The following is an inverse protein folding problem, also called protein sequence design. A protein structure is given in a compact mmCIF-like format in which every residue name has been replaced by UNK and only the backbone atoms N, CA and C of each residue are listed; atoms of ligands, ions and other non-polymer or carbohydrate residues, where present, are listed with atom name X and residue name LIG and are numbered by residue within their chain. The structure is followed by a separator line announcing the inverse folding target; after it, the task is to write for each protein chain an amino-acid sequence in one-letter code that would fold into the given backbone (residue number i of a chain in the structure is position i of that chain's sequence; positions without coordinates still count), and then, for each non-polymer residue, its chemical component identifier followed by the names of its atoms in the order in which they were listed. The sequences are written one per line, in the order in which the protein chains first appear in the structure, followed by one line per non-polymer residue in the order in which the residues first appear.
data_IF_874710563801
#
_entry.id   IF_874710563801
#
_cell.length_a   1.000
_cell.length_b   1.000
_cell.length_c   1.000
_cell.angle_alpha   90.00
_cell.angle_beta   90.00
_cell.angle_gamma   90.00
#
_symmetry.space_group_name_H-M   'P 1'
#
loop_
_entity.id
_entity.type
_entity.pdbx_description
1 polymer ?
#
# COMPACT_ATOMS: atom_id res chain seq x y z
N UNK A 1 38.72 -10.89 -17.75
CA UNK A 1 37.73 -11.89 -17.09
C UNK A 1 36.26 -11.90 -17.79
N UNK A 2 35.70 -12.64 -18.58
CA UNK A 2 34.51 -12.61 -19.19
C UNK A 2 33.69 -12.28 -17.67
N UNK A 3 33.05 -11.46 -17.86
CA UNK A 3 31.65 -11.27 -17.13
C UNK A 3 30.90 -12.47 -17.44
N UNK A 4 30.39 -13.64 -17.49
CA UNK A 4 29.17 -14.28 -17.85
C UNK A 4 28.09 -13.01 -18.08
N UNK A 5 27.44 -12.77 -18.93
CA UNK A 5 26.43 -12.21 -18.93
C UNK A 5 25.36 -12.59 -18.67
N UNK A 6 24.65 -12.36 -16.78
CA UNK A 6 23.70 -13.23 -16.20
C UNK A 6 22.39 -13.04 -16.43
N UNK A 7 21.81 -13.59 -16.94
CA UNK A 7 20.55 -14.06 -17.92
C UNK A 7 19.22 -14.54 -16.60
N UNK A 8 18.26 -13.79 -16.35
CA UNK A 8 17.43 -13.93 -15.79
C UNK A 8 15.80 -13.28 -16.63
N UNK A 9 14.71 -14.84 -15.97
CA UNK A 9 13.53 -14.51 -16.54
C UNK A 9 12.97 -13.13 -16.01
N UNK A 10 12.81 -12.83 -14.92
CA UNK A 10 12.56 -11.20 -14.49
C UNK A 10 13.53 -10.79 -13.78
N UNK A 11 13.82 -9.45 -14.05
CA UNK A 11 14.19 -8.39 -13.41
C UNK A 11 13.15 -7.77 -12.48
N UNK A 12 13.26 -7.51 -11.04
CA UNK A 12 12.79 -6.45 -10.29
C UNK A 12 13.04 -5.55 -9.72
N UNK A 13 13.13 -4.68 -9.99
CA UNK A 13 13.41 -3.41 -9.86
C UNK A 13 13.02 -2.71 -8.28
N UNK A 14 13.26 -2.52 -6.99
CA UNK A 14 12.72 -2.48 -6.19
C UNK A 14 12.65 -3.86 -4.61
N UNK A 15 13.26 -3.62 -3.70
CA UNK A 15 13.20 -4.88 -3.02
C UNK A 15 12.36 -4.10 -1.95
N UNK A 16 11.60 -3.66 -1.74
CA UNK A 16 10.79 -3.00 -0.76
C UNK A 16 9.45 -4.02 -0.85
N UNK A 17 8.37 -4.02 -0.02
CA UNK A 17 7.39 -4.67 0.05
C UNK A 17 6.43 -5.55 -0.82
N UNK A 18 6.39 -4.51 -2.34
CA UNK A 18 5.50 -4.97 -3.76
C UNK A 18 6.95 -5.96 -4.40
N UNK A 19 8.17 -5.42 -4.37
CA UNK A 19 9.06 -6.40 -5.33
C UNK A 19 8.94 -7.92 -4.60
N UNK A 20 9.67 -7.33 -3.02
CA UNK A 20 9.97 -8.69 -2.53
C UNK A 20 8.53 -9.42 -2.53
N UNK A 21 7.59 -9.18 -2.42
CA UNK A 21 6.28 -10.04 -2.15
C UNK A 21 6.23 -10.53 -3.53
N UNK A 22 6.14 -9.85 -4.74
CA UNK A 22 6.08 -10.73 -6.13
C UNK A 22 7.22 -11.51 -6.54
N UNK A 23 8.73 -11.29 -6.15
CA UNK A 23 9.68 -12.48 -5.67
C UNK A 23 9.46 -13.69 -5.19
N UNK A 24 8.65 -13.54 -4.23
CA UNK A 24 7.94 -14.33 -3.43
C UNK A 24 7.07 -15.55 -4.10
N UNK A 25 6.44 -14.50 -4.47
CA UNK A 25 4.71 -15.24 -4.96
C UNK A 25 5.10 -16.02 -6.33
N UNK A 26 6.52 -15.15 -7.28
CA UNK A 26 6.93 -16.23 -8.46
C UNK A 26 7.07 -17.32 -8.22
N UNK A 27 8.63 -17.55 -7.46
CA UNK A 27 9.39 -18.47 -6.52
C UNK A 27 8.18 -19.62 -6.12
N UNK A 28 7.72 -19.09 -5.26
CA UNK A 28 6.70 -20.33 -4.58
C UNK A 28 5.52 -20.68 -5.23
N UNK A 29 5.57 -19.83 -6.45
CA UNK A 29 4.40 -20.53 -7.82
C UNK A 29 5.27 -21.65 -9.13
N UNK A 30 6.08 -21.18 -8.53
CA UNK A 30 7.63 -21.89 -9.86
C UNK A 30 8.80 -21.56 -9.78
N UNK A 31 9.67 -22.17 -8.41
CA UNK A 31 11.10 -22.26 -8.27
C UNK A 31 11.87 -22.53 -9.23
N UNK A 32 11.74 -22.97 -10.47
CA UNK A 32 12.56 -23.11 -11.47
C UNK A 32 12.84 -21.55 -12.46
N UNK A 33 11.96 -20.31 -12.01
CA UNK A 33 11.98 -19.50 -12.80
C UNK A 33 13.72 -18.30 -11.86
N UNK A 34 14.17 -17.91 -12.65
CA UNK A 34 15.55 -17.60 -12.66
C UNK A 34 14.78 -15.60 -11.97
N UNK A 35 14.79 -14.94 -11.02
CA UNK A 35 14.51 -14.17 -10.72
C UNK A 35 15.67 -13.41 -9.78
N UNK A 36 15.79 -11.85 -10.39
CA UNK A 36 16.54 -11.05 -9.79
C UNK A 36 15.79 -9.48 -9.32
N UNK A 37 15.96 -9.74 -7.81
CA UNK A 37 15.35 -8.64 -7.01
C UNK A 37 16.42 -7.71 -6.87
N UNK A 38 16.31 -6.58 -7.23
CA UNK A 38 17.34 -5.31 -6.67
C UNK A 38 16.92 -4.37 -5.97
N UNK A 39 18.11 -3.74 -5.33
CA UNK A 39 17.21 -2.37 -4.78
C UNK A 39 18.50 -1.20 -4.70
N UNK A 40 18.44 0.37 -4.85
CA UNK A 40 19.01 1.13 -4.91
C UNK A 40 20.24 1.60 -3.75
N UNK A 41 19.24 0.81 -2.64
CA UNK A 41 19.53 0.70 -0.97
C UNK A 41 20.40 -0.60 -0.27
N UNK A 42 21.30 -0.27 0.61
CA UNK A 42 21.28 -1.74 1.40
C UNK A 42 19.91 -1.99 1.88
N UNK A 43 19.65 -3.05 2.22
CA UNK A 43 18.83 -3.85 3.44
C UNK A 43 18.94 -3.17 4.09
N UNK A 44 17.77 -2.53 4.99
CA UNK A 44 18.01 -1.75 6.54
C UNK A 44 17.84 -2.45 7.31
N UNK A 45 19.24 -2.65 7.61
CA UNK A 45 19.63 -3.41 8.97
C UNK A 45 18.73 -2.83 10.11
N UNK A 46 17.95 -3.68 10.77
CA UNK A 46 16.90 -2.82 11.79
C UNK A 46 17.97 -2.22 13.08
N UNK A 47 18.10 -0.82 12.80
CA UNK A 47 19.24 -0.10 13.57
C UNK A 47 18.59 -0.39 14.89
N UNK A 48 19.32 -0.88 15.84
CA UNK A 48 18.95 -0.74 17.16
C UNK A 48 18.72 0.04 17.58
N UNK A 49 17.45 0.92 17.33
CA UNK A 49 17.03 2.03 17.91
C UNK A 49 16.98 2.43 19.28
N UNK A 50 17.94 2.79 20.26
CA UNK A 50 17.70 3.30 21.69
C UNK A 50 16.11 3.62 21.90
N UNK A 51 15.23 4.28 20.98
CA UNK A 51 14.37 4.33 20.62
C UNK A 51 12.98 3.16 20.96
N UNK A 52 11.79 3.35 21.76
CA UNK A 52 11.18 2.40 22.16
C UNK A 52 10.70 1.39 20.85
N UNK A 53 10.99 0.54 20.69
CA UNK A 53 10.50 -0.23 19.20
C UNK A 53 9.03 -0.26 18.90
N UNK A 54 7.92 -0.31 20.26
CA UNK A 54 6.64 0.03 20.05
C UNK A 54 6.07 0.93 19.23
N UNK A 55 7.26 2.09 18.56
CA UNK A 55 6.50 3.29 17.77
C UNK A 55 7.57 3.98 16.69
N UNK A 56 7.93 2.20 16.31
CA UNK A 56 8.02 2.47 14.62
C UNK A 56 7.06 2.73 13.94
N UNK A 57 6.63 4.01 12.88
CA UNK A 57 6.23 4.60 12.76
C UNK A 57 4.99 4.14 11.40
N UNK A 58 5.31 3.20 10.56
CA UNK A 58 4.80 2.83 9.41
C UNK A 58 3.91 1.11 9.95
N UNK A 59 3.02 1.76 9.60
CA UNK A 59 1.70 0.14 9.30
C UNK A 59 1.06 0.17 7.93
N UNK A 60 0.56 -0.80 7.73
CA UNK A 60 -0.74 -0.69 7.09
C UNK A 60 -1.69 -1.72 7.41
N UNK A 61 -2.88 -1.43 6.62
CA UNK A 61 -4.35 -1.69 6.64
C UNK A 61 -4.13 -3.04 5.88
N UNK A 62 -4.49 -4.46 6.02
CA UNK A 62 -4.31 -5.41 5.23
C UNK A 62 -6.38 -5.79 4.93
N UNK A 63 -6.41 -5.75 4.03
CA UNK A 63 -8.42 -6.10 3.90
C UNK A 63 -7.95 -7.94 4.04
N UNK A 64 -9.52 -7.99 3.75
CA UNK A 64 -9.57 -9.84 4.00
C UNK A 64 -8.29 -10.35 3.30
N UNK A 65 -8.84 -9.71 1.18
CA UNK A 65 -8.00 -10.42 0.38
C UNK A 65 -6.82 -10.23 0.28
N UNK A 66 -6.47 -9.37 0.91
CA UNK A 66 -4.96 -9.10 1.20
C UNK A 66 -4.09 -10.42 2.26
N UNK A 67 -5.39 -10.23 3.20
CA UNK A 67 -4.61 -11.31 4.26
C UNK A 67 -4.56 -12.87 4.03
N UNK A 68 -5.88 -13.61 2.59
CA UNK A 68 -5.71 -14.68 1.99
C UNK A 68 -4.81 -14.64 1.21
N UNK A 69 -4.20 -13.57 0.31
CA UNK A 69 -2.95 -13.89 -0.67
C UNK A 69 -1.21 -14.05 0.12
N UNK A 70 -1.77 -13.19 1.62
CA UNK A 70 -0.45 -13.63 2.47
C UNK A 70 -0.64 -15.24 2.94
N UNK A 71 -1.69 -15.80 3.13
CA UNK A 71 -1.85 -16.90 3.80
C UNK A 71 -1.82 -18.11 1.93
N UNK A 72 -1.91 -17.82 1.38
CA UNK A 72 -1.11 -18.60 -0.01
C UNK A 72 0.23 -18.90 -0.34
N UNK A 73 0.85 -17.56 0.59
CA UNK A 73 2.21 -17.42 0.31
C UNK A 73 2.71 -18.13 1.63
N UNK A 74 1.82 -18.69 2.62
CA UNK A 74 2.41 -19.44 4.09
C UNK A 74 3.11 -18.17 4.44
N UNK A 75 3.12 -17.32 4.86
CA UNK A 75 3.03 -16.08 5.70
C UNK A 75 2.13 -15.74 6.64
N UNK A 76 0.94 -16.15 7.11
CA UNK A 76 0.62 -15.06 7.27
C UNK A 76 0.19 -15.54 9.01
N UNK A 77 0.67 -17.37 8.99
CA UNK A 77 0.71 -17.42 10.40
C UNK A 77 1.91 -17.20 11.30
N UNK A 78 3.46 -16.60 10.98
CA UNK A 78 4.05 -15.41 11.40
C UNK A 78 3.34 -14.16 11.84
N UNK A 79 2.91 -13.52 10.16
CA UNK A 79 2.43 -12.06 10.57
C UNK A 79 1.69 -12.05 11.74
N UNK A 80 0.65 -12.74 11.45
CA UNK A 80 -0.63 -13.00 12.85
C UNK A 80 -0.60 -12.52 14.13
N UNK A 81 0.51 -13.02 14.69
CA UNK A 81 0.40 -13.14 15.66
C UNK A 81 0.76 -11.58 16.53
N UNK A 82 1.47 -10.59 15.47
CA UNK A 82 1.64 -8.92 15.34
C UNK A 82 0.63 -8.31 15.16
N UNK A 83 -0.41 -8.46 14.36
CA UNK A 83 -1.61 -8.30 13.70
C UNK A 83 -3.00 -8.21 14.32
N UNK A 84 -2.96 -6.59 14.38
CA UNK A 84 -4.54 -5.95 15.22
C UNK A 84 -5.55 -6.32 14.05
N UNK A 85 -6.77 -7.34 14.67
CA UNK A 85 -7.76 -6.85 13.45
C UNK A 85 -8.58 -5.81 13.55
N UNK A 86 -9.20 -5.44 12.94
CA UNK A 86 -10.02 -3.99 12.43
C UNK A 86 -11.36 -4.70 12.73
N UNK A 87 -12.60 -4.68 13.58
CA UNK A 87 -13.54 -5.66 13.67
C UNK A 87 -14.80 -4.39 13.64
N UNK A 88 -14.74 -2.82 13.90
CA UNK A 88 -15.37 -1.82 13.47
C UNK A 88 -14.79 -0.59 13.12
N UNK A 89 -15.73 0.16 11.97
CA UNK A 89 -14.82 1.34 11.63
C UNK A 89 -15.93 2.22 11.93
N UNK A 90 -15.40 3.77 12.52
CA UNK A 90 -16.05 4.78 12.76
C UNK A 90 -15.53 5.83 12.14
N UNK A 91 -16.83 6.25 11.18
CA UNK A 91 -16.59 7.69 10.58
C UNK A 91 -17.32 8.28 11.11
N UNK A 92 -16.41 9.96 11.15
CA UNK A 92 -16.73 10.91 11.69
C UNK A 92 -16.61 12.29 10.81
N UNK A 93 -17.57 13.64 11.38
CA UNK A 93 -17.05 14.56 10.60
C UNK A 93 -16.71 15.36 11.60
N UNK A 94 -15.69 16.51 11.74
CA UNK A 94 -15.43 17.40 12.47
C UNK A 94 -16.78 18.68 12.69
N UNK A 95 -17.13 19.06 13.96
CA UNK A 95 -17.94 19.60 13.52
C UNK A 95 -19.69 19.77 13.53
N UNK A 96 -19.98 18.51 12.89
CA UNK A 96 -21.20 17.96 12.68
C UNK A 96 -21.64 16.72 13.36
N UNK A 97 -22.99 16.57 13.94
CA UNK A 97 -23.53 15.23 14.29
C UNK A 97 -23.64 13.92 13.41
N UNK A 98 -23.35 12.49 14.71
CA UNK A 98 -23.21 11.39 13.76
C UNK A 98 -21.86 10.91 13.25
N UNK A 99 -22.01 9.65 13.85
CA UNK A 99 -20.93 8.98 13.74
C UNK A 99 -20.97 7.37 13.06
N UNK A 100 -20.97 7.04 12.24
CA UNK A 100 -22.02 5.66 11.52
C UNK A 100 -20.50 4.46 12.39
N UNK A 101 -20.92 3.37 12.21
CA UNK A 101 -19.93 2.56 12.60
C UNK A 101 -20.50 1.46 11.71
N UNK A 102 -19.37 1.04 10.96
CA UNK A 102 -19.18 -0.07 10.09
C UNK A 102 -18.70 -1.39 11.22
N UNK A 103 -19.94 -2.26 10.73
CA UNK A 103 -19.05 -3.98 11.58
C UNK A 103 -19.72 -4.79 10.83
N UNK A 104 -18.42 -5.99 10.39
CA UNK A 104 -19.33 -6.38 9.87
C UNK A 104 -20.41 -7.71 10.17
N UNK A 105 -21.43 -8.24 9.23
CA UNK A 105 -22.50 -8.90 9.63
C UNK A 105 -22.43 -10.17 10.36
N UNK A 106 -21.27 -10.98 10.58
CA UNK A 106 -21.03 -12.29 11.67
C UNK A 106 -19.52 -11.06 12.60
N UNK A 107 -20.27 -10.64 13.88
CA UNK A 107 -18.94 -10.30 14.99
C UNK A 107 -17.73 -11.06 15.02
N UNK A 108 -17.81 -12.31 14.38
CA UNK A 108 -16.30 -12.77 14.43
C UNK A 108 -15.55 -12.63 13.67
N UNK A 109 -16.00 -11.95 12.36
CA UNK A 109 -14.98 -11.58 11.32
C UNK A 109 -14.17 -10.31 11.72
N UNK A 110 -13.53 -9.80 10.86
CA UNK A 110 -12.56 -8.52 11.15
C UNK A 110 -12.83 -8.14 9.28
N UNK A 111 -12.73 -6.77 9.16
CA UNK A 111 -12.67 -6.28 7.94
C UNK A 111 -11.09 -6.29 7.17
N UNK A 112 -10.47 -6.68 8.05
CA UNK A 112 -9.08 -6.43 7.93
C UNK A 112 -7.68 -6.77 9.30
N UNK A 113 -6.48 -6.25 8.93
CA UNK A 113 -5.63 -6.28 10.30
C UNK A 113 -4.67 -5.57 9.68
N UNK A 114 -4.41 -4.63 10.78
CA UNK A 114 -3.18 -3.49 10.69
C UNK A 114 -1.80 -4.47 11.29
N UNK A 115 -0.89 -4.30 10.53
CA UNK A 115 0.35 -4.73 10.75
C UNK A 115 1.75 -3.90 10.39
N UNK A 116 2.64 -3.98 11.42
CA UNK A 116 3.69 -3.19 11.32
C UNK A 116 4.72 -3.54 10.28
N UNK A 117 5.18 -2.46 9.16
CA UNK A 117 5.67 -3.28 8.23
C UNK A 117 7.26 -3.78 8.09
N UNK A 118 7.38 -3.25 9.25
CA UNK A 118 8.99 -4.08 10.18
C UNK A 118 9.03 -5.04 10.06
N UNK A 119 8.00 -5.31 10.81
CA UNK A 119 7.57 -7.31 11.16
C UNK A 119 7.09 -7.84 9.87
N UNK A 120 6.78 -7.59 8.67
CA UNK A 120 6.21 -8.21 7.81
C UNK A 120 7.24 -8.39 6.92
N UNK A 121 8.31 -7.25 7.01
CA UNK A 121 9.46 -7.16 6.53
C UNK A 121 10.33 -8.26 6.73
N UNK A 122 10.73 -8.44 7.87
CA UNK A 122 11.50 -9.48 8.35
C UNK A 122 10.85 -11.02 8.06
N UNK A 123 9.76 -11.24 8.42
CA UNK A 123 9.09 -12.69 7.79
C UNK A 123 9.10 -12.68 6.69
N UNK A 124 9.49 -11.53 5.36
CA UNK A 124 9.15 -11.62 4.26
C UNK A 124 10.85 -11.91 3.79
N UNK A 125 11.77 -11.34 4.16
CA UNK A 125 13.04 -11.06 4.25
C UNK A 125 13.46 -13.10 4.85
N UNK A 126 13.02 -13.75 5.89
CA UNK A 126 13.08 -14.81 5.80
C UNK A 126 12.64 -15.78 5.10
N UNK A 127 11.56 -15.50 4.99
CA UNK A 127 10.96 -16.34 4.14
C UNK A 127 11.93 -16.54 1.84
N UNK A 128 11.82 -15.73 2.01
CA UNK A 128 12.81 -15.22 0.46
C UNK A 128 14.17 -15.68 0.64
N UNK A 129 14.84 -16.28 1.77
CA UNK A 129 16.05 -16.35 1.89
C UNK A 129 16.33 -18.13 1.60
N UNK A 130 14.97 -18.52 1.32
CA UNK A 130 14.75 -19.98 1.15
C UNK A 130 14.98 -20.40 -0.39
N UNK A 131 15.08 -19.24 -1.33
CA UNK A 131 14.96 -19.72 -2.12
C UNK A 131 16.54 -19.69 -3.03
N UNK A 132 16.84 -20.74 -3.57
CA UNK A 132 18.13 -20.43 -3.99
C UNK A 132 17.99 -20.38 -5.74
N UNK A 133 16.96 -20.01 -6.56
CA UNK A 133 17.10 -19.23 -7.46
C UNK A 133 16.73 -17.54 -7.50
N UNK A 134 16.49 -17.17 -6.39
CA UNK A 134 16.59 -15.64 -6.15
C UNK A 134 17.82 -15.06 -6.14
N UNK A 135 18.47 -14.29 -6.97
CA UNK A 135 19.51 -13.61 -6.65
C UNK A 135 19.04 -11.99 -6.19
N UNK A 136 19.60 -11.50 -4.96
CA UNK A 136 19.22 -10.52 -4.36
C UNK A 136 20.50 -9.57 -4.66
N UNK A 137 20.22 -8.27 -5.36
CA UNK A 137 21.96 -7.33 -5.64
C UNK A 137 21.06 -5.91 -4.89
N UNK A 138 21.75 -5.41 -3.61
CA UNK A 138 21.60 -4.68 -3.04
C UNK A 138 22.72 -3.33 -3.66
N UNK A 139 22.40 -1.66 -3.35
CA UNK A 139 23.37 -0.99 -3.37
C UNK A 139 23.67 -0.45 -5.04
N UNK A 140 22.47 -1.07 -5.97
CA UNK A 140 22.51 -1.18 -6.96
C UNK A 140 21.51 -0.58 -7.91
N UNK A 141 21.87 0.58 -8.53
CA UNK A 141 20.78 1.63 -9.22
C UNK A 141 20.73 1.26 -10.72
N UNK A 142 19.45 1.26 -10.94
CA UNK A 142 19.19 1.40 -12.61
C UNK A 142 19.49 2.87 -12.96
N UNK A 143 20.43 2.39 -14.05
CA UNK A 143 20.91 3.86 -15.29
C UNK A 143 20.00 3.83 -16.23
N UNK A 144 19.99 2.77 -17.12
CA UNK A 144 19.38 2.46 -18.10
C UNK A 144 18.95 1.31 -18.58
N UNK A 145 17.61 1.32 -19.36
CA UNK A 145 17.11 0.01 -19.75
C UNK A 145 16.59 0.37 -21.08
N UNK A 146 17.30 -0.87 -21.82
CA UNK A 146 16.65 -0.89 -23.37
C UNK A 146 16.03 -1.85 -23.60
N UNK A 147 14.93 -1.93 -24.32
CA UNK A 147 13.69 -3.09 -24.53
C UNK A 147 14.32 -3.57 -25.79
N UNK A 148 14.18 -4.92 -26.28
CA UNK A 148 14.65 -5.44 -27.12
C UNK A 148 13.19 -6.47 -27.63
N UNK A 149 13.12 -7.34 -28.33
CA UNK A 149 12.36 -8.08 -28.65
C UNK A 149 11.84 -9.21 -28.18
N UNK A 150 12.78 -9.66 -27.71
CA UNK A 150 13.36 -10.79 -26.88
C UNK A 150 13.09 -10.76 -25.58
N UNK A 151 13.93 -9.69 -24.92
CA UNK A 151 14.24 -9.12 -23.64
C UNK A 151 14.25 -7.79 -23.68
N UNK A 152 15.25 -7.70 -22.25
CA UNK A 152 15.52 -6.32 -21.65
C UNK A 152 16.71 -5.94 -20.98
N UNK A 153 17.52 -5.24 -21.13
CA UNK A 153 19.04 -5.02 -20.79
C UNK A 153 18.77 -3.57 -19.90
N UNK A 154 19.26 -4.06 -18.30
CA UNK A 154 19.32 -3.25 -17.74
C UNK A 154 21.15 -2.46 -17.30
N UNK A 155 21.41 -1.67 -17.56
CA UNK A 155 22.71 -1.29 -17.02
C UNK A 155 22.31 -0.29 -15.31
N UNK A 156 23.28 -1.18 -14.58
CA UNK A 156 23.25 -0.58 -13.36
C UNK A 156 24.39 0.47 -12.92
N UNK A 157 24.56 0.80 -11.39
CA UNK A 157 26.11 1.04 -11.35
C UNK A 157 27.02 0.31 -10.99
N UNK A 158 27.94 0.96 -11.64
CA UNK A 158 29.07 0.09 -11.32
C UNK A 158 29.88 -0.71 -12.31
N UNK A 159 28.56 0.02 -14.01
CA UNK A 159 28.98 -0.39 -14.83
C UNK A 159 28.44 -1.93 -15.63
N UNK A 160 27.36 -2.27 -14.69
CA UNK A 160 26.92 -3.82 -14.11
C UNK A 160 25.94 -4.01 -14.86
N UNK A 161 25.85 -4.97 -16.48
CA UNK A 161 24.81 -5.21 -17.24
C UNK A 161 23.86 -6.34 -16.53
N UNK A 162 22.46 -6.70 -16.91
CA UNK A 162 22.03 -7.88 -16.52
C UNK A 162 20.72 -7.83 -18.05
N UNK A 163 20.42 -9.08 -17.98
CA UNK A 163 19.74 -9.19 -19.41
C UNK A 163 18.19 -9.90 -18.69
N UNK A 164 17.21 -9.73 -19.13
CA UNK A 164 16.01 -10.60 -18.36
C UNK A 164 15.21 -10.27 -19.70
N UNK A 165 14.05 -11.33 -19.74
CA UNK A 165 12.76 -11.91 -20.27
C UNK A 165 12.08 -10.29 -20.04
N UNK A 166 11.87 -10.21 -18.87
CA UNK A 166 10.80 -8.80 -18.48
C UNK A 166 11.59 -8.34 -17.58
N UNK A 167 11.24 -6.95 -17.24
CA UNK A 167 11.56 -6.17 -15.96
C UNK A 167 10.27 -5.53 -15.17
N UNK A 168 10.56 -5.59 -14.06
CA UNK A 168 8.81 -5.29 -13.13
C UNK A 168 10.00 -4.26 -12.14
N UNK A 169 9.15 -2.88 -12.65
CA UNK A 169 9.06 -1.70 -11.78
C UNK A 169 8.29 -1.57 -10.55
N UNK A 170 9.14 -1.80 -9.13
CA UNK A 170 8.45 -1.78 -7.41
C UNK A 170 8.99 -0.74 -6.94
N UNK A 171 9.71 0.42 -7.74
CA UNK A 171 10.79 1.46 -7.04
C UNK A 171 9.82 2.52 -6.64
N UNK A 172 8.32 2.21 -6.20
CA UNK A 172 8.21 3.72 -5.56
C UNK A 172 7.48 4.45 -7.12
N UNK A 173 7.02 5.73 -5.72
CA UNK A 173 6.37 6.89 -6.75
C UNK A 173 6.78 7.97 -7.58
N UNK A 174 8.72 7.78 -7.54
CA UNK A 174 9.11 8.21 -7.90
C UNK A 174 10.14 6.95 -9.14
N UNK A 175 9.79 6.24 -9.45
CA UNK A 175 9.90 4.86 -10.52
C UNK A 175 11.02 5.25 -11.34
N UNK A 176 12.26 5.53 -11.47
CA UNK A 176 13.33 5.14 -12.57
C UNK A 176 12.72 4.21 -13.51
N UNK A 177 12.56 2.76 -13.34
CA UNK A 177 11.60 2.06 -14.08
C UNK A 177 10.59 2.61 -15.52
N UNK A 178 9.91 3.21 -14.67
CA UNK A 178 8.15 4.43 -15.08
C UNK A 178 9.19 5.58 -16.33
N UNK A 179 10.39 5.81 -15.85
CA UNK A 179 10.78 6.88 -16.64
C UNK A 179 11.10 6.27 -17.36
N UNK A 180 12.46 5.54 -17.52
CA UNK A 180 12.88 4.61 -18.69
C UNK A 180 12.65 4.18 -19.42
N UNK A 181 10.96 3.35 -19.32
CA UNK A 181 10.70 3.10 -20.25
C UNK A 181 9.20 3.87 -21.19
N UNK A 182 9.47 5.26 -20.54
CA UNK A 182 8.38 6.44 -21.08
C UNK A 182 7.06 5.96 -20.40
N UNK A 183 6.40 5.42 -19.44
CA UNK A 183 5.25 4.68 -19.17
C UNK A 183 4.93 6.43 -18.60
N UNK A 184 3.74 6.88 -19.61
CA UNK A 184 2.88 8.25 -19.12
C UNK A 184 2.35 7.79 -18.05
N UNK A 185 2.27 9.48 -16.95
CA UNK A 185 1.25 9.28 -15.88
C UNK A 185 1.31 10.46 -15.30
N UNK A 186 0.22 10.49 -14.73
CA UNK A 186 -0.50 11.86 -14.50
C UNK A 186 -0.09 11.68 -12.78
N UNK A 187 0.47 12.98 -12.51
CA UNK A 187 0.62 13.54 -10.74
C UNK A 187 -0.54 14.59 -9.89
N UNK A 188 -0.98 14.64 -9.41
CA UNK A 188 -1.66 15.53 -9.06
C UNK A 188 -0.94 15.67 -7.76
N UNK A 189 -0.78 17.17 -6.68
CA UNK A 189 -0.53 17.37 -5.37
C UNK A 189 -2.05 17.71 -4.70
N UNK A 190 -2.17 17.17 -4.04
CA UNK A 190 -3.58 17.70 -2.96
C UNK A 190 -2.96 18.97 -1.95
N UNK A 191 -1.77 19.59 -2.11
CA UNK A 191 -1.33 20.85 -0.96
C UNK A 191 -1.38 20.41 0.06
N UNK A 192 -1.43 19.00 0.63
CA UNK A 192 -1.23 18.62 1.83
C UNK A 192 -0.05 17.37 1.97
N UNK A 193 -0.06 17.20 3.25
CA UNK A 193 0.90 16.41 3.82
C UNK A 193 0.59 15.10 4.85
N UNK A 194 0.73 13.68 4.75
CA UNK A 194 0.22 12.95 6.06
C UNK A 194 1.81 13.05 7.25
N UNK A 195 0.95 13.20 8.29
CA UNK A 195 2.21 12.96 9.34
C UNK A 195 1.54 11.55 9.96
N UNK A 196 2.67 10.45 10.02
CA UNK A 196 2.50 9.35 10.47
C UNK A 196 3.06 9.21 11.80
N UNK A 197 2.95 8.60 12.82
CA UNK A 197 3.20 8.38 13.99
C UNK A 197 2.36 7.47 14.46
N UNK A 198 2.56 6.91 15.92
CA UNK A 198 2.12 5.76 16.50
C UNK A 198 1.87 6.34 17.57
N UNK A 199 1.06 6.37 18.47
CA UNK A 199 0.33 7.14 19.66
C UNK A 199 0.03 6.15 20.65
N UNK A 200 -0.35 6.14 21.74
CA UNK A 200 -0.54 5.28 23.44
C UNK A 200 -1.78 6.23 23.85
N UNK A 201 -3.01 4.91 23.75
CA UNK A 201 -4.41 5.85 24.76
C UNK A 201 -4.10 5.00 25.83
N UNK A 202 -4.77 6.01 26.89
CA UNK A 202 -5.66 5.05 27.98
C UNK A 202 -6.04 4.58 28.39
N UNK A 203 -7.49 4.41 27.51
CA UNK A 203 -8.20 3.29 26.85
C UNK A 203 -7.72 2.74 26.01
N UNK A 204 -8.09 0.93 26.43
CA UNK A 204 -8.54 -0.25 25.25
C UNK A 204 -9.27 0.58 23.54
N UNK A 205 -8.51 0.36 22.64
CA UNK A 205 -9.03 0.47 21.59
C UNK A 205 -10.88 -0.56 20.79
N UNK A 206 -10.52 -1.51 21.66
CA UNK A 206 -11.42 -2.57 21.22
C UNK A 206 -11.57 -2.64 19.64
N UNK A 207 -10.30 -2.88 19.34
CA UNK A 207 -10.33 -3.03 17.85
C UNK A 207 -11.26 -2.20 16.62
N UNK A 208 -11.40 -0.91 17.15
CA UNK A 208 -12.02 0.39 16.04
C UNK A 208 -11.49 0.64 15.63
N UNK A 209 -11.22 1.22 14.31
CA UNK A 209 -10.32 1.67 13.18
C UNK A 209 -11.35 3.17 13.46
N UNK A 210 -10.80 4.65 13.51
CA UNK A 210 -11.32 5.48 13.62
C UNK A 210 -11.17 6.25 11.81
N UNK A 211 -11.86 6.76 11.28
CA UNK A 211 -11.56 8.11 10.39
C UNK A 211 -12.09 9.17 10.35
N UNK A 212 -11.88 9.87 11.29
CA UNK A 212 -12.40 11.47 11.09
C UNK A 212 -11.73 12.39 10.28
N UNK A 213 -13.04 12.99 9.23
CA UNK A 213 -12.90 14.13 8.45
C UNK A 213 -12.71 15.28 8.93
N UNK A 214 -11.71 16.26 8.59
CA UNK A 214 -11.29 17.83 9.04
C UNK A 214 -11.29 18.65 8.05
N UNK A 215 -11.54 20.03 8.73
CA UNK A 215 -11.25 20.81 7.44
C UNK A 215 -9.85 20.97 6.74
N UNK A 216 -8.78 20.14 7.47
CA UNK A 216 -7.60 20.23 6.95
C UNK A 216 -7.30 18.75 6.52
N UNK A 217 -7.94 17.93 6.05
CA UNK A 217 -7.85 16.39 5.56
C UNK A 217 -8.21 15.64 6.63
N UNK A 218 -8.19 13.58 6.80
CA UNK A 218 -8.81 12.58 7.19
C UNK A 218 -7.54 12.63 8.75
N UNK A 219 -8.40 12.49 9.36
CA UNK A 219 -7.32 11.78 10.91
C UNK A 219 -7.75 10.53 10.33
N UNK A 220 -6.97 9.21 10.44
CA UNK A 220 -7.15 7.55 10.84
C UNK A 220 -6.44 7.55 12.11
N UNK A 221 -7.04 6.50 12.77
CA UNK A 221 -6.46 5.93 13.45
C UNK A 221 -6.71 4.06 13.65
N UNK A 222 -5.47 3.90 13.48
CA UNK A 222 -5.46 2.23 12.94
C UNK A 222 -5.00 1.75 14.82
N UNK A 223 -5.88 0.29 15.14
CA UNK A 223 -5.48 0.17 16.13
C UNK A 223 -4.46 -1.02 16.21
N UNK A 224 -3.69 -1.26 16.78
CA UNK A 224 -2.35 -1.81 17.10
C UNK A 224 -2.32 -2.71 18.73
N UNK A 225 -1.13 -3.57 18.86
CA UNK A 225 -1.20 -3.87 19.64
C UNK A 225 -0.41 -3.16 21.04
N UNK A 226 -1.26 -3.36 22.00
CA UNK A 226 -0.71 -2.66 23.21
C UNK A 226 -1.80 -1.37 23.58
N UNK A 227 -2.70 -1.18 23.31
CA UNK A 227 -3.86 0.00 23.21
C UNK A 227 -2.87 1.33 22.37
N UNK A 228 -2.13 0.52 21.07
CA UNK A 228 -1.40 2.11 20.51
C UNK A 228 -2.15 1.80 19.22
N UNK A 229 -2.27 3.37 18.70
CA UNK A 229 -2.99 2.86 17.33
C UNK A 229 -2.13 3.72 16.71
N UNK A 230 -2.49 3.56 14.88
CA UNK A 230 -1.40 4.25 14.27
C UNK A 230 -2.02 5.21 13.45
N UNK A 231 -1.34 6.28 13.53
CA UNK A 231 -1.85 7.59 13.29
C UNK A 231 -1.64 7.95 11.83
N UNK A 232 -2.39 8.12 11.06
CA UNK A 232 -2.27 8.97 9.56
C UNK A 232 -3.12 10.68 9.79
N UNK A 233 -2.64 11.20 10.00
CA UNK A 233 -3.32 13.22 10.27
C UNK A 233 -2.66 13.67 9.03
N UNK A 234 -3.67 13.91 8.51
CA UNK A 234 -3.64 14.67 7.03
C UNK A 234 -3.58 16.19 7.60
N UNK A 235 -2.54 17.25 6.79
CA UNK A 235 -2.46 18.67 7.17
C UNK A 235 -1.84 19.47 5.89
N UNK A 236 -2.33 20.73 6.12
CA UNK A 236 -2.39 21.67 4.65
C UNK A 236 -1.12 22.03 4.55
N UNK A 237 -0.31 21.97 3.55
CA UNK A 237 1.26 22.16 3.74
C UNK A 237 1.52 23.20 4.06
N UNK A 238 0.42 24.42 4.19
CA UNK A 238 1.12 26.08 5.08
C UNK A 238 0.93 25.51 6.81
N UNK A 239 0.64 24.98 7.37
CA UNK A 239 0.33 24.42 8.32
C UNK A 239 1.42 23.84 8.58
N UNK A 240 1.98 22.90 8.27
CA UNK A 240 3.04 21.88 8.73
C UNK A 240 4.05 22.09 9.27
N UNK A 241 4.99 22.89 8.74
CA UNK A 241 5.87 23.45 9.52
C UNK A 241 5.64 23.98 11.31
N UNK A 242 4.83 24.43 11.23
CA UNK A 242 4.15 24.95 12.77
C UNK A 242 3.92 23.49 13.56
N UNK A 243 3.04 22.27 12.77
CA UNK A 243 2.74 21.27 13.44
C UNK A 243 4.16 20.41 13.84
N UNK A 244 5.00 20.44 12.89
CA UNK A 244 6.57 19.52 13.13
C UNK A 244 7.37 20.29 13.99
N UNK A 245 7.14 21.37 14.36
CA UNK A 245 7.83 22.06 15.48
C UNK A 245 7.69 21.67 16.79
N UNK A 246 6.28 21.56 17.02
CA UNK A 246 5.94 21.18 18.48
C UNK A 246 6.45 20.16 19.33
N UNK A 247 6.51 20.24 20.39
CA UNK A 247 6.76 19.01 21.30
C UNK A 247 6.21 18.00 21.24
N UNK A 248 6.33 16.71 21.36
CA UNK A 248 5.55 15.74 22.11
C UNK A 248 4.20 16.09 22.59
N UNK A 249 4.54 16.51 24.16
CA UNK A 249 3.25 16.76 24.67
C UNK A 249 2.06 18.20 23.96
N UNK A 250 2.59 19.17 23.07
CA UNK A 250 2.03 19.96 22.39
C UNK A 250 1.60 19.47 21.08
N UNK A 251 1.89 18.26 20.75
CA UNK A 251 1.48 17.77 19.35
C UNK A 251 0.51 16.90 20.15
N UNK A 252 0.53 15.88 21.11
CA UNK A 252 -0.72 15.07 21.11
C UNK A 252 -1.58 16.32 21.98
N UNK A 253 -1.80 17.49 22.40
CA UNK A 253 -2.79 18.21 22.84
C UNK A 253 -3.44 19.08 21.28
N UNK A 254 -2.47 18.85 20.00
CA UNK A 254 -2.94 19.51 19.26
C UNK A 254 -3.82 18.24 18.59
N UNK A 255 -3.07 17.25 18.41
CA UNK A 255 -3.95 15.93 17.79
C UNK A 255 -5.26 15.62 18.73
N UNK A 256 -5.26 15.58 19.57
CA UNK A 256 -6.58 15.05 20.64
C UNK A 256 -7.78 16.50 20.28
N UNK A 257 -7.34 17.68 20.14
CA UNK A 257 -7.85 18.85 19.38
C UNK A 257 -8.28 18.51 18.60
N UNK A 258 -7.62 18.27 17.31
CA UNK A 258 -8.65 17.95 16.23
C UNK A 258 -8.98 16.51 15.99
N UNK A 259 -8.79 15.41 16.72
CA UNK A 259 -9.85 14.15 16.76
C UNK A 259 -10.56 14.41 17.48
N UNK A 260 -10.72 14.60 18.93
CA UNK A 260 -11.64 14.52 19.90
C UNK A 260 -11.21 13.01 20.53
N UNK A 261 -12.09 13.14 21.68
CA UNK A 261 -11.66 12.46 22.71
C UNK A 261 -12.58 10.56 22.58
N UNK A 262 -13.31 10.33 20.87
CA UNK A 262 -13.68 8.87 20.85
C UNK A 262 -12.91 7.77 21.21
N UNK A 263 -11.88 8.01 20.62
CA UNK A 263 -10.70 7.14 20.92
C UNK A 263 -9.80 7.05 22.47
N UNK A 264 -10.66 7.58 23.34
CA UNK A 264 -9.84 8.16 24.36
C UNK A 264 -8.41 9.21 24.57
N UNK A 265 -8.01 9.27 25.55
CA UNK A 265 -6.91 10.42 26.06
C UNK A 265 -5.47 9.68 25.48
N UNK A 266 -5.42 10.75 24.63
CA UNK A 266 -4.15 10.18 24.01
C UNK A 266 -2.57 10.84 24.75
N UNK A 267 -1.44 9.48 25.46
CA UNK A 267 -0.99 9.72 26.52
C UNK A 267 0.75 10.33 26.15
N UNK A 268 0.91 9.06 24.71
CA UNK A 268 2.29 8.88 24.15
C UNK A 268 2.32 8.96 23.01
N UNK A 269 3.38 9.33 22.13
CA UNK A 269 3.54 9.41 20.67
C UNK A 269 5.05 9.35 20.35
N UNK A 270 5.22 8.40 19.28
CA UNK A 270 6.68 7.88 18.52
C UNK A 270 7.09 8.76 17.92
N UNK A 271 7.81 8.90 17.28
CA UNK A 271 8.03 9.20 15.69
C UNK A 271 7.66 10.32 15.15
N UNK A 272 7.89 11.30 14.62
CA UNK A 272 6.52 11.53 13.52
C UNK A 272 7.43 11.72 11.98
N UNK A 273 7.28 10.96 11.09
CA UNK A 273 7.73 11.16 9.49
C UNK A 273 6.52 11.95 8.96
N UNK A 274 6.72 12.42 7.94
CA UNK A 274 5.79 13.46 7.27
C UNK A 274 6.02 13.33 5.44
N UNK A 275 5.37 12.65 5.07
CA UNK A 275 4.89 12.08 3.70
C UNK A 275 4.02 13.22 2.58
N UNK A 276 4.53 13.82 1.55
CA UNK A 276 4.06 14.84 0.69
C UNK A 276 2.33 14.01 0.23
N UNK A 277 1.37 14.53 0.06
CA UNK A 277 -0.08 13.79 -0.16
C UNK A 277 -0.37 13.69 -1.68
N UNK A 278 0.30 13.06 -2.66
CA UNK A 278 0.01 13.20 -3.92
C UNK A 278 -0.34 12.02 -4.64
N UNK A 279 -1.72 12.20 -5.92
CA UNK A 279 -2.29 10.75 -6.77
C UNK A 279 -1.10 11.00 -7.53
N UNK A 280 -0.76 10.00 -7.94
CA UNK A 280 0.21 9.10 -8.81
C UNK A 280 -0.63 8.05 -9.82
N UNK A 281 -1.24 8.14 -10.82
CA UNK A 281 -1.94 7.14 -11.70
C UNK A 281 -0.98 7.05 -13.15
N UNK A 282 -1.00 6.08 -13.93
CA UNK A 282 -0.60 5.49 -15.17
C UNK A 282 -1.56 5.14 -15.85
N UNK A 283 -2.19 5.46 -17.49
CA UNK A 283 -2.69 4.95 -17.91
C UNK A 283 -2.52 3.38 -18.57
N UNK A 284 -1.71 3.62 -18.59
CA UNK A 284 -1.19 2.18 -18.64
C UNK A 284 0.13 1.93 -18.16
N UNK A 285 0.32 0.68 -16.78
CA UNK A 285 1.67 0.65 -16.50
C UNK A 285 2.79 -0.51 -17.21
N UNK A 286 1.81 -0.68 -18.36
CA UNK A 286 2.39 -1.54 -19.50
C UNK A 286 3.84 -1.13 -20.48
N UNK A 287 4.71 -1.48 -20.24
CA UNK A 287 5.36 -1.10 -21.79
C UNK A 287 6.22 -2.13 -22.86
N UNK A 288 6.68 -2.53 -24.17
CA UNK A 288 6.75 -3.85 -24.27
C UNK A 288 8.42 -3.92 -23.26
N UNK A 289 7.72 -5.71 -22.87
CA UNK A 289 8.87 -6.21 -21.75
C UNK A 289 9.11 -5.35 -20.37
N UNK A 290 8.12 -4.49 -20.23
CA UNK A 290 8.21 -3.70 -18.84
C UNK A 290 6.80 -4.02 -18.58
N UNK A 291 6.44 -3.88 -16.71
CA UNK A 291 5.59 -3.62 -16.09
C UNK A 291 5.91 -2.87 -14.75
N UNK A 292 4.95 -1.69 -14.56
CA UNK A 292 5.14 -0.96 -13.40
C UNK A 292 3.87 -1.82 -12.44
N UNK A 293 4.47 -1.89 -10.64
CA UNK A 293 3.29 -2.58 -9.77
C UNK A 293 3.34 -1.32 -8.52
N UNK A 294 2.77 -1.10 -7.61
CA UNK A 294 2.22 -0.70 -6.42
C UNK A 294 2.52 0.70 -6.71
N UNK A 295 3.41 1.18 -5.78
CA UNK A 295 3.34 2.97 -6.52
C UNK A 295 4.42 3.31 -7.34
N UNK A 296 4.94 2.29 -7.94
CA UNK A 296 5.66 2.41 -9.62
C UNK A 296 4.65 2.67 -10.31
N UNK A 297 3.24 2.27 -10.00
CA UNK A 297 2.32 2.26 -10.95
C UNK A 297 0.93 3.10 -10.40
N UNK A 298 0.70 3.23 -9.69
CA UNK A 298 -0.35 4.19 -8.91
C UNK A 298 0.11 4.42 -7.47
N UNK A 299 -0.15 5.95 -6.94
CA UNK A 299 -0.11 6.27 -5.76
C UNK A 299 -1.24 7.01 -5.13
N UNK A 300 -1.76 6.49 -4.44
CA UNK A 300 -3.14 7.16 -3.61
C UNK A 300 -3.01 7.72 -2.22
N UNK A 301 -3.98 8.56 -2.38
CA UNK A 301 -4.38 9.01 -0.87
C UNK A 301 -4.36 7.77 0.14
N UNK A 302 -3.85 8.14 0.80
CA UNK A 302 -3.71 6.95 2.14
C UNK A 302 -5.29 6.65 3.10
N UNK A 303 -6.49 7.26 2.64
CA UNK A 303 -7.44 7.35 2.99
C UNK A 303 -7.94 5.74 2.63
N UNK A 304 -8.63 5.13 3.93
CA UNK A 304 -9.02 3.72 3.55
C UNK A 304 -8.27 2.83 3.19
N UNK A 305 -6.97 2.91 3.43
CA UNK A 305 -5.43 2.35 3.14
C UNK A 305 -5.75 1.40 2.17
N UNK A 306 -6.36 1.99 1.03
CA UNK A 306 -6.22 1.03 -0.27
C UNK A 306 -5.53 1.12 -1.19
N UNK A 307 -4.15 2.01 -1.08
CA UNK A 307 -3.18 2.01 -2.19
C UNK A 307 -2.48 0.51 -2.15
N UNK A 308 -2.03 0.51 -0.73
CA UNK A 308 -1.24 -1.36 -0.45
C UNK A 308 -1.96 -2.25 -1.17
N UNK A 309 -2.96 -1.99 -0.60
CA UNK A 309 -4.08 -3.43 -1.12
C UNK A 309 -4.17 -3.18 -2.76
N UNK A 310 -4.56 -2.29 -3.44
CA UNK A 310 -4.32 -2.75 -4.78
C UNK A 310 -3.15 -2.70 -5.33
N UNK A 311 -2.20 -2.29 -4.92
CA UNK A 311 -0.81 -2.97 -5.62
C UNK A 311 -0.42 -4.88 -4.96
N UNK A 312 -1.37 -5.07 -3.58
CA UNK A 312 -1.37 -6.36 -3.62
C UNK A 312 -1.80 -7.19 -4.70
N UNK A 313 -3.00 -6.78 -4.58
CA UNK A 313 -4.00 -7.67 -6.45
C UNK A 313 -3.01 -7.71 -7.50
N UNK A 314 -2.35 -6.61 -7.73
CA UNK A 314 -1.49 -6.16 -9.05
C UNK A 314 -0.49 -7.25 -9.10
N UNK A 315 0.13 -7.64 -8.05
CA UNK A 315 1.14 -8.38 -7.84
C UNK A 315 0.83 -10.19 -8.06
N UNK A 316 -0.05 -10.26 -7.37
CA UNK A 316 -1.39 -11.18 -7.36
C UNK A 316 -1.67 -12.01 -8.91
N UNK A 317 -2.40 -11.12 -9.55
CA UNK A 317 -2.61 -11.36 -10.81
C UNK A 317 -1.22 -11.12 -11.87
N UNK A 318 -0.11 -10.49 -11.50
CA UNK A 318 0.87 -10.50 -12.42
C UNK A 318 1.65 -11.65 -12.19
N UNK A 319 1.86 -12.48 -10.98
CA UNK A 319 2.64 -13.60 -10.27
C UNK A 319 1.91 -14.80 -11.18
N UNK A 320 0.60 -14.72 -11.25
CA UNK A 320 -0.61 -15.93 -11.66
C UNK A 320 0.12 -16.11 -13.46
N UNK A 321 -0.10 -15.08 -14.10
CA UNK A 321 0.02 -14.56 -15.32
C UNK A 321 1.60 -15.61 -15.98
N UNK A 322 2.61 -14.40 -15.29
CA UNK A 322 3.57 -14.87 -15.72
C UNK A 322 4.19 -16.30 -14.98
N UNK A 323 3.62 -17.19 -14.40
CA UNK A 323 3.71 -18.57 -13.83
C UNK A 323 3.12 -19.46 -14.80
N UNK A 324 1.88 -18.80 -15.28
CA UNK A 324 1.16 -19.77 -16.69
C UNK A 324 1.81 -19.43 -17.88
N UNK A 325 2.82 -18.12 -18.23
CA UNK A 325 3.48 -18.19 -19.29
C UNK A 325 4.36 -19.08 -19.70
N UNK A 326 4.63 -19.73 -21.01
CA UNK A 326 6.29 -20.09 -21.19
C UNK A 326 6.75 -19.57 -21.18
N UNK A 327 7.64 -20.42 -20.70
CA UNK A 327 9.09 -19.08 -20.26
C UNK A 327 9.46 -18.01 -21.53
N UNK A 328 9.36 -18.82 -22.41
CA UNK A 328 9.94 -18.31 -23.97
C UNK A 328 9.06 -16.47 -23.80
N UNK A 329 8.10 -16.50 -23.50
CA UNK A 329 6.94 -15.74 -24.02
C UNK A 329 6.82 -14.86 -22.51
N UNK A 330 7.60 -15.24 -21.56
CA UNK A 330 7.72 -14.01 -20.62
C UNK A 330 8.13 -12.51 -20.80
N UNK A 331 7.11 -11.77 -20.45
CA UNK A 331 7.08 -10.15 -20.91
C UNK A 331 6.72 -9.70 -22.48
N UNK A 332 6.04 -11.39 -23.21
CA UNK A 332 5.63 -10.61 -24.41
C UNK A 332 4.35 -9.32 -23.93
N UNK A 333 4.10 -9.22 -25.43
CA UNK A 333 2.60 -7.82 -25.45
C UNK A 333 1.38 -8.58 -24.72
N UNK A 334 1.31 -9.97 -25.48
CA UNK A 334 0.03 -10.21 -25.48
C UNK A 334 -0.02 -10.60 -23.54
N UNK A 335 1.42 -11.36 -22.94
CA UNK A 335 0.83 -11.22 -21.60
C UNK A 335 0.80 -10.19 -20.81
N UNK A 336 1.36 -8.91 -20.89
CA UNK A 336 1.33 -7.85 -20.15
C UNK A 336 0.05 -7.39 -20.58
N UNK A 337 -0.34 -7.40 -22.04
CA UNK A 337 -1.73 -7.00 -22.37
C UNK A 337 -2.78 -7.44 -21.94
N UNK A 338 -2.54 -8.84 -21.64
CA UNK A 338 -3.42 -9.66 -20.39
C UNK A 338 -3.74 -9.61 -19.08
N UNK A 339 -2.52 -9.07 -18.69
CA UNK A 339 -2.40 -8.48 -17.06
C UNK A 339 -3.07 -7.28 -16.78
N UNK A 340 -2.83 -6.15 -17.98
CA UNK A 340 -3.74 -4.66 -17.82
C UNK A 340 -5.34 -4.74 -18.29
N UNK A 341 -5.24 -6.14 -19.06
CA UNK A 341 -7.11 -5.89 -19.32
C UNK A 341 -7.26 -6.42 -17.75
N UNK A 342 -7.17 -7.81 -17.08
CA UNK A 342 -7.46 -8.05 -15.49
C UNK A 342 -7.56 -7.29 -14.47
N UNK A 343 -6.18 -5.71 -15.17
CA UNK A 343 -6.35 -5.34 -13.20
C UNK A 343 -7.24 -3.58 -13.64
N UNK A 344 -6.98 -3.21 -15.03
CA UNK A 344 -7.74 -2.12 -15.14
C UNK A 344 -8.65 -1.72 -14.75
N UNK A 345 -10.17 -2.00 -14.29
CA UNK A 345 -11.20 -2.07 -14.40
C UNK A 345 -11.39 -1.94 -12.47
N UNK A 346 -10.19 -2.56 -12.02
CA UNK A 346 -10.05 -2.59 -10.42
C UNK A 346 -9.23 -1.31 -10.10
N UNK A 347 -7.90 -0.93 -10.87
CA UNK A 347 -7.79 0.54 -10.87
C UNK A 347 -8.45 1.96 -11.41
N UNK A 348 -8.94 1.45 -12.27
CA UNK A 348 -10.10 2.67 -12.26
C UNK A 348 -11.05 3.21 -11.17
N UNK A 349 -11.75 1.77 -10.41
CA UNK A 349 -12.64 2.03 -9.60
C UNK A 349 -12.11 2.60 -8.42
N UNK A 350 -10.74 1.51 -8.26
CA UNK A 350 -10.46 2.13 -6.41
C UNK A 350 -9.80 3.23 -6.94
N UNK A 351 -9.09 3.93 -7.82
CA UNK A 351 -8.61 5.37 -7.94
C UNK A 351 -9.68 6.42 -7.88
N UNK A 352 -11.06 5.88 -9.01
CA UNK A 352 -12.25 6.77 -8.44
C UNK A 352 -12.70 7.03 -7.30
N UNK A 353 -12.83 6.06 -6.51
CA UNK A 353 -13.66 6.13 -5.45
C UNK A 353 -12.38 6.61 -4.19
N UNK A 354 -11.57 6.10 -4.18
CA UNK A 354 -10.47 7.01 -3.18
C UNK A 354 -10.23 8.63 -3.40
N UNK A 355 -10.12 8.90 -4.76
CA UNK A 355 -9.96 10.49 -5.36
C UNK A 355 -11.51 11.35 -4.70
N UNK A 356 -12.54 10.56 -5.12
CA UNK A 356 -13.83 10.98 -4.82
C UNK A 356 -13.81 11.34 -2.93
N UNK A 357 -13.68 10.51 -2.26
CA UNK A 357 -14.05 10.23 -0.51
C UNK A 357 -13.34 11.43 -0.56
N UNK A 358 -11.86 11.89 -1.21
CA UNK A 358 -10.82 12.82 -0.42
C UNK A 358 -11.33 14.23 -1.08
N UNK A 359 -11.75 14.32 -2.18
CA UNK A 359 -12.56 15.39 -2.96
C UNK A 359 -14.16 16.20 -1.84
N UNK A 360 -14.77 15.05 -1.32
CA UNK A 360 -16.06 15.34 -1.15
C UNK A 360 -15.92 15.86 0.45
N UNK A 361 -15.02 14.75 0.67
CA UNK A 361 -14.66 15.00 2.22
C UNK A 361 -13.64 16.28 2.60
N UNK A 362 -13.17 16.63 1.84
CA UNK A 362 -12.27 17.96 2.05
C UNK A 362 -13.07 19.30 2.03
N UNK A 363 -14.01 18.96 1.10
CA UNK A 363 -15.12 20.47 0.36
C UNK A 363 -15.91 20.47 1.68
N UNK A 364 -15.80 21.96 1.92
CA UNK A 364 -16.45 22.86 3.46
C UNK A 364 -17.61 23.21 2.31
N UNK A 365 -17.80 23.33 1.41
CA UNK A 365 -18.73 24.06 0.40
C UNK A 365 -20.41 24.12 1.07
N UNK A 366 -21.34 24.35 1.60
CA UNK A 366 -21.96 23.91 1.97
C UNK A 366 -23.32 23.19 1.44
N UNK A 367 -23.64 23.40 0.27
CA UNK A 367 -23.87 22.33 -1.09
C UNK A 367 -23.56 20.67 -0.89
N UNK A 368 -21.98 20.91 -0.91
CA UNK A 368 -21.96 19.39 -0.37
C UNK A 368 -21.77 18.95 0.85
N UNK A 369 -21.28 19.68 2.01
CA UNK A 369 -21.15 19.52 3.34
C UNK A 369 -22.45 18.97 3.80
N UNK A 370 -23.75 19.87 3.61
CA UNK A 370 -25.35 19.00 4.26
C UNK A 370 -25.53 17.90 3.64
N UNK A 371 -25.54 17.31 1.95
CA UNK A 371 -25.76 16.03 1.72
C UNK A 371 -24.85 14.92 1.81
N UNK A 372 -23.32 15.52 2.41
CA UNK A 372 -22.71 14.32 2.84
C UNK A 372 -23.32 14.19 4.38
N UNK A 373 -23.19 14.83 5.29
CA UNK A 373 -23.26 14.55 6.64
C UNK A 373 -25.19 13.74 6.82
N UNK A 374 -25.98 14.23 5.96
CA UNK A 374 -27.50 13.23 5.68
C UNK A 374 -26.68 12.14 5.21
N UNK A 375 -26.02 11.78 3.96
CA UNK A 375 -25.71 10.76 4.12
C UNK A 375 -24.58 9.63 4.66
N UNK A 376 -23.64 10.08 5.58
CA UNK A 376 -23.48 10.00 6.81
C UNK A 376 -24.47 9.01 7.64
N UNK A 377 -25.67 9.70 8.17
CA UNK A 377 -26.48 9.59 8.81
C UNK A 377 -27.54 8.42 8.14
N UNK A 378 -27.62 8.80 7.28
CA UNK A 378 -28.34 7.35 6.47
C UNK A 378 -27.39 5.97 6.35
N UNK A 379 -26.41 6.32 6.09
CA UNK A 379 -25.71 5.14 6.14
C UNK A 379 -25.71 4.52 7.56
N UNK A 380 -25.95 4.98 8.73
CA UNK A 380 -26.23 4.66 10.36
C UNK A 380 -27.45 4.28 10.43
N UNK A 381 -28.26 4.79 9.68
CA UNK A 381 -29.92 4.33 9.46
C UNK A 381 -30.57 3.02 9.15
N UNK A 382 -29.45 3.17 7.65
CA UNK A 382 -30.06 1.70 6.66
C UNK A 382 -29.07 0.94 6.54
N UNK A 383 -28.82 -0.47 7.38
CA UNK A 383 -27.68 -0.93 7.06
C UNK A 383 -27.62 -1.32 5.84
N UNK A 384 -28.27 -1.49 4.92
CA UNK A 384 -28.11 -2.26 3.77
C UNK A 384 -27.31 -1.21 2.74
N UNK A 385 -27.50 0.30 3.16
CA UNK A 385 -26.71 1.19 2.13
C UNK A 385 -25.26 1.08 2.08
N UNK A 386 -24.95 0.65 4.26
CA UNK A 386 -24.01 0.07 4.21
C UNK A 386 -22.58 -0.81 3.36
N UNK A 387 -23.39 -2.19 2.78
CA UNK A 387 -23.03 -3.20 2.07
C UNK A 387 -21.87 -2.98 1.01
N UNK A 388 -22.22 -2.38 0.38
CA UNK A 388 -21.04 -2.29 -0.92
C UNK A 388 -20.38 -1.41 -0.50
N UNK A 389 -19.91 -0.55 0.67
CA UNK A 389 -18.84 -0.09 1.56
C UNK A 389 -17.52 -1.08 2.24
N UNK A 390 -18.84 -1.92 3.01
CA UNK A 390 -18.58 -3.25 3.47
C UNK A 390 -17.63 -3.81 2.62
N UNK A 391 -18.05 -4.49 1.56
CA UNK A 391 -17.45 -5.52 0.78
C UNK A 391 -16.57 -5.04 0.32
N UNK A 392 -16.37 -3.97 -0.29
CA UNK A 392 -14.95 -3.03 -0.59
C UNK A 392 -14.03 -2.70 0.54
N UNK A 393 -14.54 -2.41 1.76
CA UNK A 393 -13.47 -2.34 2.89
C UNK A 393 -13.12 -4.09 3.04
N UNK A 394 -13.60 -5.02 2.72
CA UNK A 394 -13.38 -6.67 2.81
C UNK A 394 -12.31 -6.95 1.88
N UNK A 395 -12.50 -6.09 0.66
CA UNK A 395 -11.52 -6.34 -0.40
C UNK A 395 -12.20 -7.84 -1.88
N UNK A 396 -13.34 -7.76 -1.34
CA UNK A 396 -14.31 -9.07 -1.56
C UNK A 396 -15.07 -8.43 -3.03
N UNK A 397 -14.34 -7.87 -3.79
CA UNK A 397 -14.59 -7.87 -5.34
C UNK A 397 -14.41 -9.13 -5.79
N UNK A 398 -15.03 -9.31 -6.24
CA UNK A 398 -15.72 -10.63 -7.69
C UNK A 398 -14.46 -10.47 -8.79
N UNK A 399 -13.56 -9.93 -8.38
CA UNK A 399 -12.04 -9.87 -9.57
C UNK A 399 -11.40 -10.86 -9.81
N UNK A 400 -11.43 -12.46 -9.03
CA UNK A 400 -10.73 -13.34 -9.47
C UNK A 400 -11.35 -14.07 -10.47
N UNK A 401 -12.99 -13.61 -10.42
CA UNK A 401 -13.42 -14.69 -11.36
C UNK A 401 -13.12 -14.34 -12.89
N UNK A 402 -12.27 -15.07 -13.16
CA UNK A 402 -11.77 -15.54 -15.20
C UNK A 402 -12.82 -15.51 -16.20
N UNK A 403 -13.90 -16.96 -14.77
CA UNK A 403 -15.28 -16.66 -15.62
C UNK A 403 -15.89 -15.62 -16.81
N UNK A 404 -16.08 -14.47 -16.26
CA UNK A 404 -16.54 -13.42 -17.04
C UNK A 404 -15.61 -12.72 -18.05
N UNK A 405 -14.77 -13.27 -18.33
CA UNK A 405 -14.22 -12.73 -19.58
C UNK A 405 -14.23 -13.99 -21.10
N UNK A 406 -15.49 -14.78 -21.29
CA UNK A 406 -15.87 -15.52 -21.70
C UNK A 406 -17.25 -14.95 -22.43
#
# INVERSE_FOLDING_TARGET
MNSMDEQYDVVIVGAGMSGSLLALSLLTKNTKLKVLLLDENSPRTPVASTLNPSFDARCIALNAGSVAFLQDLSLWDEIKPNAQPIQQIQVSDKGYFGSPTLAPENKNEAFGYVVELRHVGQVLAQALATFTSLTTLFDAKLLQLQQYQTGVTCTLTQDKTIHAKLCVGADGGNSQVRSLARISYQKNDYGRSAIICNIRCHQPHQNIAYERFTKNGPIALLPLTEHRFSVVYCVDNKALPDIETLSDADFLTHLQAEFGYRAGVFQQTGSRDVYPLTLLTTDHPIAHRVVCIGNAAHSLHPVAGQGFNLGLRDLHVLADIITQTPVQDIGSFSMLSEYWQCRQRDHNTTILMTDSLVRIFSNQHPLLSVPRNIGLQALSLLPFLSTPLIEQAKGEFDLFNRENLS
#
